data_IF_065170297553
#
_entry.id   IF_065170297553
#
_cell.length_a   1.000
_cell.length_b   1.000
_cell.length_c   1.000
_cell.angle_alpha   90.00
_cell.angle_beta   90.00
_cell.angle_gamma   90.00
#
_symmetry.space_group_name_H-M   'P 1'
#
loop_
_entity.id
_entity.type
_entity.pdbx_description
1 polymer ?
#
# COMPACT_ATOMS: atom_id res chain seq x y z
N UNK A 1 8.40 -34.89 29.13
CA UNK A 1 9.09 -36.38 29.60
C UNK A 1 10.11 -36.54 28.71
N UNK A 2 10.53 -37.58 29.18
CA UNK A 2 12.10 -38.16 28.31
C UNK A 2 11.32 -39.70 28.29
N UNK A 3 11.67 -40.06 27.45
CA UNK A 3 11.29 -42.00 27.07
C UNK A 3 12.64 -42.82 27.30
N UNK A 4 12.62 -43.94 27.49
CA UNK A 4 13.91 -44.37 27.48
C UNK A 4 14.41 -44.59 26.83
N UNK A 5 14.69 -43.82 25.60
CA UNK A 5 15.21 -44.04 24.43
C UNK A 5 15.84 -42.41 24.38
N UNK A 6 15.27 -41.71 25.64
CA UNK A 6 15.80 -40.04 25.54
C UNK A 6 15.48 -39.44 24.65
N UNK A 7 14.39 -39.27 23.77
CA UNK A 7 13.59 -38.76 23.37
C UNK A 7 12.46 -37.78 23.98
N UNK A 8 12.38 -36.53 23.80
CA UNK A 8 11.39 -36.03 24.46
C UNK A 8 9.96 -36.51 23.80
N UNK A 9 9.09 -36.49 25.08
CA UNK A 9 7.86 -36.63 24.49
C UNK A 9 6.96 -35.96 25.72
N UNK A 10 5.70 -35.47 24.56
CA UNK A 10 4.88 -34.39 24.32
C UNK A 10 3.08 -34.68 25.26
N UNK A 11 2.42 -34.66 25.87
CA UNK A 11 1.86 -34.75 26.35
C UNK A 11 0.27 -33.92 25.83
N UNK A 12 -0.44 -34.61 24.98
CA UNK A 12 -1.50 -34.13 23.73
C UNK A 12 -2.73 -34.07 24.47
N UNK A 13 -2.87 -34.74 25.53
CA UNK A 13 -4.43 -34.74 26.00
C UNK A 13 -5.07 -36.00 25.73
N UNK A 14 -4.53 -36.91 24.89
CA UNK A 14 -5.47 -38.08 24.41
C UNK A 14 -5.12 -39.11 25.24
N UNK A 15 -4.61 -39.19 26.75
CA UNK A 15 -4.47 -40.17 27.41
C UNK A 15 -3.45 -41.51 27.06
N UNK A 16 -2.77 -40.84 25.86
CA UNK A 16 -1.37 -41.81 25.33
C UNK A 16 -0.45 -41.15 26.26
N UNK A 17 0.80 -41.37 25.08
CA UNK A 17 2.27 -41.67 26.35
C UNK A 17 2.65 -40.90 27.12
N UNK A 18 2.39 -39.45 27.04
CA UNK A 18 3.08 -38.45 28.48
C UNK A 18 1.44 -37.87 29.09
N UNK A 19 0.67 -38.31 29.43
CA UNK A 19 -0.28 -37.40 30.22
C UNK A 19 -1.49 -38.14 30.10
N UNK A 20 -2.51 -37.22 30.94
CA UNK A 20 -4.27 -37.29 31.20
C UNK A 20 -4.88 -37.02 30.18
N UNK A 21 -5.87 -37.88 29.60
CA UNK A 21 -7.05 -37.62 28.72
C UNK A 21 -7.36 -35.76 29.28
N UNK A 22 -7.73 -34.84 28.75
CA UNK A 22 -8.02 -33.46 28.36
C UNK A 22 -9.54 -33.69 27.74
N UNK A 23 -10.77 -32.98 28.38
CA UNK A 23 -11.65 -32.96 28.55
C UNK A 23 -11.84 -32.35 26.83
N UNK A 24 -10.67 -31.08 26.64
CA UNK A 24 -10.67 -30.27 25.54
C UNK A 24 -9.56 -30.08 25.36
N UNK A 25 -9.41 -29.56 23.92
CA UNK A 25 -7.66 -29.17 23.33
C UNK A 25 -7.47 -30.68 23.35
N UNK A 26 -7.61 -31.56 22.92
CA UNK A 26 -7.21 -33.02 22.93
C UNK A 26 -6.47 -32.59 20.95
N UNK A 27 -4.86 -33.71 21.77
CA UNK A 27 -4.31 -34.07 20.27
C UNK A 27 -3.74 -32.56 19.59
N UNK A 28 -3.52 -31.37 20.69
CA UNK A 28 -2.45 -30.43 20.49
C UNK A 28 -1.68 -30.49 22.11
N UNK A 29 -0.32 -29.39 21.61
CA UNK A 29 0.59 -29.57 22.61
C UNK A 29 1.63 -28.28 22.16
N UNK A 30 1.47 -26.86 22.54
CA UNK A 30 1.89 -25.82 22.13
C UNK A 30 3.68 -25.98 21.91
N UNK A 31 4.11 -26.71 22.74
CA UNK A 31 5.26 -26.77 22.73
C UNK A 31 6.24 -27.62 21.72
N UNK A 32 5.62 -28.90 21.41
CA UNK A 32 5.99 -29.69 20.19
C UNK A 32 5.40 -29.02 19.02
N UNK A 33 4.52 -27.75 18.61
CA UNK A 33 3.93 -27.40 17.75
C UNK A 33 4.84 -26.31 17.94
N UNK A 34 5.44 -25.79 18.55
CA UNK A 34 6.78 -24.81 18.06
C UNK A 34 8.18 -25.48 18.03
N UNK A 35 8.42 -26.44 18.18
CA UNK A 35 9.70 -27.19 18.20
C UNK A 35 9.23 -27.66 16.57
N UNK A 36 8.77 -28.54 16.67
CA UNK A 36 8.65 -29.73 15.34
C UNK A 36 7.75 -29.14 14.19
N UNK A 37 7.23 -28.06 14.45
CA UNK A 37 6.47 -27.66 13.47
C UNK A 37 7.01 -26.30 13.03
N UNK A 38 7.07 -25.80 11.44
CA UNK A 38 7.79 -24.96 10.53
C UNK A 38 6.67 -23.82 10.26
N UNK A 39 6.96 -22.69 10.27
CA UNK A 39 6.33 -21.51 9.51
C UNK A 39 7.50 -20.42 9.22
N UNK A 40 8.00 -20.41 8.46
CA UNK A 40 8.91 -19.80 7.90
C UNK A 40 8.44 -18.58 6.42
N UNK A 41 8.49 -17.29 6.54
CA UNK A 41 8.22 -16.31 5.56
C UNK A 41 9.69 -15.73 5.29
N UNK A 42 10.22 -16.06 3.53
CA UNK A 42 11.44 -15.67 3.45
C UNK A 42 10.43 -14.37 2.22
N UNK A 43 11.49 -13.18 1.80
CA UNK A 43 10.59 -12.12 0.58
C UNK A 43 12.31 -11.05 0.65
N UNK A 44 11.74 -10.41 -0.54
CA UNK A 44 12.13 -9.46 -0.82
C UNK A 44 11.80 -8.77 -1.36
N UNK A 45 12.01 -7.29 -1.41
CA UNK A 45 11.17 -6.03 -1.59
C UNK A 45 12.32 -5.27 -2.53
N UNK A 46 11.60 -4.19 -3.16
CA UNK A 46 12.80 -3.83 -4.12
C UNK A 46 11.84 -2.53 -4.45
N UNK A 47 12.08 -1.07 -4.18
CA UNK A 47 11.55 -0.01 -4.30
C UNK A 47 12.90 0.64 -4.87
N UNK A 48 12.06 1.55 -6.47
CA UNK A 48 13.23 2.43 -6.98
C UNK A 48 12.21 3.67 -7.50
N UNK A 49 12.85 4.90 -7.21
CA UNK A 49 12.19 5.67 -8.16
C UNK A 49 13.18 6.69 -8.99
N UNK A 50 12.81 7.08 -9.83
CA UNK A 50 13.40 7.56 -10.66
C UNK A 50 12.87 9.62 -11.18
N UNK A 51 13.14 10.03 -11.19
CA UNK A 51 12.86 11.23 -11.94
C UNK A 51 13.63 12.46 -13.12
N UNK A 52 12.83 13.62 -13.99
CA UNK A 52 13.76 14.33 -14.49
C UNK A 52 12.97 15.62 -14.50
N UNK A 53 13.75 16.58 -14.25
CA UNK A 53 13.03 17.75 -14.51
C UNK A 53 14.02 18.83 -14.94
N UNK A 54 12.88 19.22 -16.16
CA UNK A 54 13.42 20.39 -17.11
C UNK A 54 12.53 21.24 -17.06
N UNK A 55 13.58 22.80 -17.51
CA UNK A 55 13.16 24.01 -17.10
C UNK A 55 13.61 24.63 -18.47
N UNK A 56 12.36 25.20 -19.08
CA UNK A 56 12.84 25.49 -20.53
C UNK A 56 11.71 26.96 -20.36
N UNK A 57 12.37 27.82 -21.14
CA UNK A 57 11.54 29.45 -21.73
C UNK A 57 11.17 29.59 -20.56
N UNK A 58 12.07 29.97 -19.59
CA UNK A 58 12.29 30.71 -18.00
C UNK A 58 11.33 30.38 -17.23
N UNK A 59 10.04 29.99 -17.46
CA UNK A 59 8.48 30.06 -16.48
C UNK A 59 8.02 28.87 -16.59
N UNK A 60 8.44 27.39 -17.59
CA UNK A 60 8.32 26.37 -17.33
C UNK A 60 9.26 25.49 -17.00
N UNK A 61 8.53 24.92 -15.75
CA UNK A 61 9.45 23.26 -15.84
C UNK A 61 8.31 22.09 -15.79
N UNK A 62 8.98 20.97 -16.73
CA UNK A 62 8.55 20.08 -16.66
C UNK A 62 9.29 18.88 -15.79
N UNK A 63 8.58 18.18 -15.00
CA UNK A 63 8.83 17.03 -14.37
C UNK A 63 8.11 15.98 -14.43
N UNK A 64 9.07 14.96 -14.42
CA UNK A 64 8.38 13.58 -14.52
C UNK A 64 8.86 12.42 -13.63
N UNK A 65 8.32 11.68 -12.62
CA UNK A 65 8.58 10.80 -12.16
C UNK A 65 8.14 9.09 -11.92
N UNK A 66 8.83 8.22 -12.07
CA UNK A 66 8.72 7.27 -12.24
C UNK A 66 8.76 6.12 -10.87
N UNK A 67 8.31 5.65 -10.51
CA UNK A 67 8.09 4.86 -9.19
C UNK A 67 7.70 2.98 -9.35
N UNK A 68 8.48 2.47 -9.32
CA UNK A 68 8.73 1.27 -9.17
C UNK A 68 8.59 0.18 -8.10
N UNK A 69 7.59 -0.85 -7.22
CA UNK A 69 7.83 -1.28 -6.36
C UNK A 69 7.40 -2.68 -6.58
N UNK A 70 8.04 -3.61 -6.12
CA UNK A 70 7.88 -5.16 -6.35
C UNK A 70 8.43 -5.48 -4.75
N UNK A 71 6.98 -6.34 -4.25
CA UNK A 71 6.93 -7.06 -3.28
C UNK A 71 7.10 -8.76 -3.41
N UNK A 72 7.88 -9.50 -3.10
CA UNK A 72 7.78 -10.88 -3.33
C UNK A 72 7.86 -11.91 -2.12
N UNK A 73 7.27 -12.42 -1.52
CA UNK A 73 7.02 -13.18 -0.59
C UNK A 73 6.69 -14.39 -0.50
N UNK A 74 7.59 -15.41 0.05
CA UNK A 74 7.32 -16.69 0.18
C UNK A 74 7.14 -17.56 1.43
N UNK A 75 5.80 -18.15 1.78
CA UNK A 75 5.66 -18.93 2.97
C UNK A 75 5.81 -20.39 2.96
N UNK A 76 6.55 -20.80 3.93
CA UNK A 76 6.53 -22.55 3.79
C UNK A 76 6.15 -22.80 5.10
N UNK A 77 5.01 -23.95 4.97
CA UNK A 77 4.47 -24.33 6.15
C UNK A 77 4.76 -25.24 6.42
N UNK A 78 5.33 -26.18 7.27
CA UNK A 78 5.23 -27.55 7.75
C UNK A 78 4.74 -27.83 9.21
N UNK A 79 3.88 -28.95 9.02
CA UNK A 79 3.30 -29.63 10.15
C UNK A 79 3.73 -31.42 10.45
N UNK A 80 4.57 -31.43 11.35
CA UNK A 80 5.27 -32.59 11.63
C UNK A 80 4.47 -34.14 11.17
N UNK A 81 5.11 -35.26 10.89
CA UNK A 81 4.63 -36.16 10.69
C UNK A 81 4.29 -36.78 12.23
N UNK A 82 5.00 -36.40 12.98
CA UNK A 82 5.33 -37.35 14.26
C UNK A 82 4.24 -37.29 15.56
N UNK A 83 3.56 -36.40 15.82
CA UNK A 83 2.86 -35.68 16.44
C UNK A 83 1.92 -34.79 16.21
N UNK A 84 0.22 -34.89 16.59
CA UNK A 84 -0.51 -33.66 16.79
C UNK A 84 -1.53 -34.39 16.01
N UNK A 85 -2.70 -33.12 15.27
CA UNK A 85 -3.50 -33.31 15.01
C UNK A 85 -3.34 -34.22 13.02
N UNK A 86 -2.43 -33.81 12.76
CA UNK A 86 -1.81 -34.16 11.47
C UNK A 86 -1.09 -35.58 11.37
N UNK A 87 -0.29 -36.48 12.50
CA UNK A 87 0.32 -37.32 12.10
C UNK A 87 -0.12 -38.26 11.27
N UNK A 88 -1.68 -38.83 12.12
CA UNK A 88 -2.41 -39.51 11.42
C UNK A 88 -2.18 -39.32 9.75
N UNK A 89 -2.02 -38.37 9.38
CA UNK A 89 -1.61 -38.03 7.78
C UNK A 89 -0.71 -38.04 7.12
N UNK A 90 0.54 -38.39 7.89
CA UNK A 90 2.04 -38.34 8.23
C UNK A 90 2.68 -37.31 8.10
N UNK A 91 1.65 -36.27 7.72
CA UNK A 91 2.39 -34.19 8.34
C UNK A 91 1.97 -33.74 6.64
N UNK A 92 2.15 -32.61 6.71
CA UNK A 92 1.29 -31.29 6.09
C UNK A 92 2.38 -30.67 5.65
N UNK A 93 3.01 -30.04 4.50
CA UNK A 93 3.98 -29.51 3.88
C UNK A 93 2.68 -28.30 2.94
N UNK A 94 3.01 -27.08 3.17
CA UNK A 94 2.19 -25.93 2.59
C UNK A 94 3.24 -24.77 2.11
N UNK A 95 2.94 -24.35 0.60
CA UNK A 95 3.70 -23.20 0.26
C UNK A 95 3.29 -22.54 -0.89
N UNK A 96 3.52 -21.33 -0.24
CA UNK A 96 2.70 -20.07 -0.99
C UNK A 96 3.92 -18.97 -1.15
N UNK A 97 3.34 -18.74 -2.56
CA UNK A 97 4.20 -17.52 -3.28
C UNK A 97 3.31 -16.05 -3.32
N UNK A 98 3.14 -14.94 -2.99
CA UNK A 98 2.97 -13.91 -3.60
C UNK A 98 3.62 -12.86 -4.01
N UNK A 99 3.12 -12.27 -5.23
CA UNK A 99 4.50 -11.07 -5.48
C UNK A 99 3.50 -9.60 -5.98
N UNK A 100 3.72 -9.08 -5.37
CA UNK A 100 2.70 -7.49 -6.01
C UNK A 100 3.96 -6.59 -6.87
N UNK A 101 3.88 -6.44 -7.64
CA UNK A 101 4.18 -5.52 -8.58
C UNK A 101 3.49 -4.34 -8.60
N UNK A 102 4.09 -2.62 -8.63
CA UNK A 102 3.40 -1.62 -8.17
C UNK A 102 4.10 -0.55 -9.36
N UNK A 103 3.60 -0.03 -10.30
CA UNK A 103 3.87 1.11 -10.99
C UNK A 103 3.29 2.52 -10.59
N UNK A 104 4.40 3.57 -10.21
CA UNK A 104 3.80 4.88 -10.72
C UNK A 104 4.04 5.75 -11.14
N UNK A 105 3.30 6.13 -12.46
CA UNK A 105 4.04 7.39 -13.35
C UNK A 105 3.02 8.69 -13.31
N UNK A 106 4.00 9.91 -12.87
CA UNK A 106 3.38 10.63 -12.88
C UNK A 106 4.28 12.15 -13.40
N UNK A 107 3.43 12.80 -14.06
CA UNK A 107 4.25 14.12 -15.23
C UNK A 107 3.19 15.26 -14.72
N UNK A 108 4.52 16.70 -14.53
CA UNK A 108 3.68 17.51 -14.08
C UNK A 108 3.97 18.82 -14.90
N UNK A 109 3.34 19.46 -15.37
CA UNK A 109 4.02 20.66 -15.74
C UNK A 109 3.65 22.00 -15.26
N UNK A 110 4.46 22.51 -14.76
CA UNK A 110 4.36 23.93 -13.93
C UNK A 110 4.94 25.24 -15.00
N UNK A 111 3.92 26.36 -14.53
CA UNK A 111 4.20 27.55 -15.04
C UNK A 111 4.17 28.57 -13.99
N UNK A 112 4.91 29.45 -13.94
CA UNK A 112 5.14 30.47 -12.97
C UNK A 112 5.52 31.66 -13.21
N UNK A 113 4.67 32.85 -13.66
CA UNK A 113 5.06 34.36 -14.19
C UNK A 113 4.81 35.37 -13.14
N UNK A 114 5.91 36.31 -12.76
CA UNK A 114 5.32 37.74 -12.22
C UNK A 114 5.73 38.51 -13.54
N UNK A 115 4.33 39.43 -13.77
CA UNK A 115 4.59 40.60 -14.53
C UNK A 115 3.99 41.92 -13.69
N UNK A 116 4.97 42.64 -13.12
CA UNK A 116 4.55 44.21 -12.57
C UNK A 116 3.93 43.81 -11.35
N UNK A 117 2.73 43.58 -11.06
CA UNK A 117 2.10 43.59 -9.63
C UNK A 117 1.07 42.18 -9.85
N UNK A 118 1.05 41.57 -10.98
CA UNK A 118 0.64 40.10 -11.66
C UNK A 118 1.41 39.11 -11.08
N UNK A 119 1.23 38.34 -10.03
CA UNK A 119 1.58 36.97 -10.00
C UNK A 119 0.78 35.75 -10.42
N UNK A 120 1.16 34.91 -11.58
CA UNK A 120 0.26 33.26 -12.16
C UNK A 120 1.15 32.38 -12.00
N UNK A 121 0.68 31.65 -11.19
CA UNK A 121 1.69 30.25 -10.83
C UNK A 121 0.18 29.10 -11.29
N UNK A 122 0.60 28.34 -12.70
CA UNK A 122 -0.35 27.07 -13.05
C UNK A 122 0.70 25.70 -13.00
N UNK A 123 0.02 24.63 -12.54
CA UNK A 123 0.19 23.13 -12.88
C UNK A 123 -1.07 22.54 -13.45
N UNK A 124 -0.01 21.35 -14.60
CA UNK A 124 -1.07 20.58 -15.35
C UNK A 124 -0.10 19.50 -14.83
N UNK A 125 -1.14 18.51 -14.23
CA UNK A 125 -0.42 17.07 -14.60
C UNK A 125 -1.38 15.72 -14.66
N UNK A 126 -0.93 14.79 -14.93
CA UNK A 126 -0.97 13.35 -15.40
C UNK A 126 -0.59 12.52 -14.09
N UNK A 127 -1.14 11.28 -13.48
CA UNK A 127 -0.94 10.57 -12.81
C UNK A 127 -1.34 9.07 -13.24
N UNK A 128 -0.27 7.94 -13.71
CA UNK A 128 -0.99 7.28 -13.14
C UNK A 128 -0.27 5.48 -12.53
N UNK A 129 -1.23 5.02 -12.00
CA UNK A 129 -0.96 4.35 -10.74
C UNK A 129 -1.39 2.80 -11.05
N UNK A 130 -0.84 1.60 -11.39
CA UNK A 130 -0.83 0.47 -11.92
C UNK A 130 -0.13 -0.76 -10.53
N UNK A 131 -1.72 -1.54 -9.90
CA UNK A 131 -0.27 -2.78 -9.08
C UNK A 131 -1.76 -3.92 -9.72
N UNK A 132 -0.44 -4.67 -9.66
CA UNK A 132 -0.46 -6.18 -9.87
C UNK A 132 -0.15 -7.00 -8.56
N UNK A 133 -1.22 -7.82 -8.40
CA UNK A 133 -0.95 -9.03 -7.29
C UNK A 133 -1.14 -10.40 -7.50
N UNK A 134 0.27 -10.83 -7.87
CA UNK A 134 -0.23 -12.80 -7.89
C UNK A 134 -0.20 -13.18 -6.69
N UNK A 135 -0.94 -14.27 -6.87
CA UNK A 135 -0.93 -15.93 -5.14
C UNK A 135 -1.06 -17.05 -6.12
N UNK A 136 0.03 -17.79 -5.46
CA UNK A 136 -0.15 -19.05 -5.78
C UNK A 136 0.01 -19.64 -4.33
N UNK A 137 -0.79 -21.40 -4.59
CA UNK A 137 -0.73 -22.00 -3.33
C UNK A 137 -0.62 -23.47 -3.59
N UNK A 138 -0.03 -24.03 -2.86
CA UNK A 138 0.08 -25.73 -2.54
C UNK A 138 0.40 -25.92 -1.78
N UNK A 139 -0.23 -27.01 -1.44
CA UNK A 139 -0.57 -28.34 -0.10
C UNK A 139 -0.03 -29.40 -0.44
N UNK A 140 0.72 -30.20 0.14
CA UNK A 140 0.53 -31.95 -0.28
C UNK A 140 0.99 -32.67 1.75
N UNK A 141 0.12 -33.99 1.26
CA UNK A 141 0.61 -34.42 3.05
C UNK A 141 1.01 -35.58 2.76
N UNK A 142 1.36 -36.80 3.34
CA UNK A 142 1.85 -37.73 3.56
C UNK A 142 3.49 -37.63 3.09
N UNK A 143 4.35 -36.77 4.13
CA UNK A 143 5.81 -36.77 3.90
C UNK A 143 6.59 -38.02 3.87
N UNK A 144 7.67 -38.09 2.90
CA UNK A 144 8.50 -39.56 2.85
C UNK A 144 9.62 -38.74 3.43
N UNK A 145 10.26 -37.65 3.27
CA UNK A 145 11.33 -37.06 3.57
C UNK A 145 10.84 -35.53 4.80
N UNK A 146 10.44 -36.05 6.16
CA UNK A 146 10.46 -34.95 6.98
C UNK A 146 11.37 -33.88 6.86
N UNK A 147 12.33 -34.02 6.70
CA UNK A 147 13.83 -33.00 6.23
C UNK A 147 13.25 -32.41 4.96
N UNK A 148 13.05 -32.50 3.99
CA UNK A 148 12.58 -32.21 2.84
C UNK A 148 11.38 -31.06 2.57
N UNK A 149 11.44 -30.06 3.42
CA UNK A 149 10.50 -28.62 3.15
C UNK A 149 9.66 -28.50 2.15
N UNK A 150 10.21 -29.44 0.69
CA UNK A 150 9.46 -28.65 -0.57
C UNK A 150 8.50 -30.03 -0.85
N UNK A 151 7.32 -29.14 -1.87
CA UNK A 151 6.03 -30.32 -2.02
C UNK A 151 6.59 -31.18 -2.43
N UNK A 152 7.20 -31.48 -3.23
CA UNK A 152 8.14 -33.14 -3.55
C UNK A 152 8.65 -33.71 -2.89
N UNK A 153 8.64 -33.43 -1.04
CA UNK A 153 8.91 -33.85 -0.09
C UNK A 153 8.01 -34.96 0.30
N UNK A 154 6.39 -34.84 -0.13
CA UNK A 154 5.39 -35.60 0.09
C UNK A 154 4.54 -35.79 -1.01
N UNK A 155 3.69 -37.29 -1.08
CA UNK A 155 3.36 -37.50 -2.10
C UNK A 155 1.80 -37.81 -2.58
N UNK A 156 1.06 -37.00 -0.89
CA UNK A 156 -0.54 -36.82 -1.25
C UNK A 156 -0.79 -35.99 -1.41
N UNK A 157 -1.71 -35.13 -2.62
CA UNK A 157 -1.95 -34.18 -3.11
C UNK A 157 -3.09 -33.65 -2.46
N UNK A 158 -2.96 -32.03 -1.92
CA UNK A 158 -3.77 -31.52 -1.09
C UNK A 158 -4.24 -30.48 -1.91
N UNK A 159 -4.58 -29.11 -1.09
CA UNK A 159 -5.31 -27.98 -1.80
C UNK A 159 -4.30 -27.31 -2.22
N UNK A 160 -4.90 -26.92 -3.98
CA UNK A 160 -3.53 -25.92 -4.76
C UNK A 160 -4.67 -24.65 -5.51
N UNK A 161 -4.15 -23.45 -5.27
CA UNK A 161 -5.01 -22.40 -5.36
C UNK A 161 -4.12 -21.06 -6.41
N UNK A 162 -4.42 -20.41 -6.77
CA UNK A 162 -3.86 -19.08 -7.75
C UNK A 162 -4.56 -18.20 -8.31
N UNK A 163 -4.33 -16.89 -8.44
CA UNK A 163 -5.03 -16.10 -8.94
C UNK A 163 -4.13 -14.90 -9.12
N UNK A 164 -4.78 -13.69 -10.10
CA UNK A 164 -3.77 -12.31 -10.34
C UNK A 164 -4.98 -11.21 -10.23
N UNK A 165 -4.89 -10.77 -9.41
CA UNK A 165 -5.60 -9.34 -9.39
C UNK A 165 -5.08 -8.22 -9.81
N UNK A 166 -5.48 -7.50 -10.78
CA UNK A 166 -5.11 -5.91 -11.52
C UNK A 166 -5.77 -4.91 -10.60
N UNK A 167 -5.22 -3.82 -10.23
CA UNK A 167 -5.89 -2.16 -10.19
C UNK A 167 -4.81 -1.28 -10.46
N UNK A 168 -5.70 -0.33 -11.59
CA UNK A 168 -5.63 0.52 -11.89
C UNK A 168 -6.05 2.26 -11.89
N UNK A 169 -5.75 3.32 -11.16
CA UNK A 169 -5.97 4.19 -11.39
C UNK A 169 -5.32 5.26 -12.48
N UNK A 170 -6.36 6.84 -13.11
CA UNK A 170 -5.32 7.39 -13.44
C UNK A 170 -5.65 8.65 -13.14
N UNK A 171 -5.08 9.37 -13.40
CA UNK A 171 -5.88 10.78 -12.82
C UNK A 171 -5.37 12.23 -13.70
N UNK A 172 -5.75 13.02 -14.16
CA UNK A 172 -5.58 14.13 -14.96
C UNK A 172 -6.04 15.81 -13.85
N UNK A 173 -5.27 16.23 -13.91
CA UNK A 173 -5.46 17.85 -12.73
C UNK A 173 -4.76 18.74 -13.40
N UNK A 174 -5.43 19.72 -13.01
CA UNK A 174 -4.86 21.14 -13.29
C UNK A 174 -5.32 21.97 -11.96
N UNK A 175 -4.54 23.09 -11.92
CA UNK A 175 -4.58 23.98 -10.50
C UNK A 175 -4.07 25.57 -11.41
N UNK A 176 -4.53 26.44 -10.75
CA UNK A 176 -4.45 27.88 -11.12
C UNK A 176 -4.25 28.57 -10.19
N UNK A 177 -3.47 29.30 -9.54
CA UNK A 177 -3.30 30.68 -8.85
C UNK A 177 -2.72 31.94 -8.95
N UNK A 178 -3.75 33.35 -8.79
CA UNK A 178 -3.17 34.23 -9.16
C UNK A 178 -2.99 35.20 -8.04
N UNK A 179 -2.65 36.16 -8.26
CA UNK A 179 -2.17 36.79 -6.53
C UNK A 179 -1.94 38.43 -7.59
N UNK A 180 -2.62 39.62 -7.15
CA UNK A 180 -2.74 40.65 -7.91
C UNK A 180 -2.28 41.73 -6.41
N UNK A 181 -0.90 42.32 -6.40
CA UNK A 181 0.09 42.99 -5.59
C UNK A 181 -0.40 42.53 -4.34
N UNK A 182 0.05 41.43 -4.16
CA UNK A 182 -0.01 40.63 -2.85
C UNK A 182 -1.08 41.17 -2.20
N UNK A 183 -2.26 41.36 -2.27
CA UNK A 183 -3.65 42.26 -1.87
C UNK A 183 -4.97 41.02 -2.44
N UNK A 184 -4.83 40.52 -3.53
CA UNK A 184 -5.96 39.81 -4.08
C UNK A 184 -5.49 38.58 -4.34
N UNK A 185 -6.31 37.18 -3.78
CA UNK A 185 -5.92 36.27 -4.43
C UNK A 185 -6.82 35.45 -5.16
N UNK A 186 -6.70 34.73 -5.96
CA UNK A 186 -7.83 33.98 -6.75
C UNK A 186 -7.10 32.48 -7.09
N UNK A 187 -7.69 31.10 -6.92
CA UNK A 187 -7.37 29.97 -7.12
C UNK A 187 -8.92 29.52 -7.52
N UNK A 188 -8.30 28.20 -8.54
CA UNK A 188 -9.10 27.35 -9.33
C UNK A 188 -8.12 26.19 -9.36
N UNK A 189 -9.05 24.84 -8.93
CA UNK A 189 -8.42 23.76 -9.12
C UNK A 189 -9.66 22.78 -10.11
N UNK A 190 -8.88 21.73 -10.96
CA UNK A 190 -9.95 20.60 -11.64
C UNK A 190 -8.99 19.01 -11.62
N UNK A 191 -9.82 17.92 -11.12
CA UNK A 191 -9.12 16.90 -10.95
C UNK A 191 -10.49 16.06 -11.59
N UNK A 192 -9.88 15.35 -12.70
CA UNK A 192 -10.73 14.43 -12.87
C UNK A 192 -9.68 12.36 -12.87
N UNK A 193 -10.15 11.96 -12.10
CA UNK A 193 -9.79 10.73 -11.61
C UNK A 193 -10.92 9.41 -11.94
N UNK A 194 -10.03 8.19 -12.78
CA UNK A 194 -10.10 7.06 -13.02
C UNK A 194 -10.15 5.95 -12.24
N UNK A 195 -11.01 4.97 -11.77
CA UNK A 195 -10.52 3.48 -10.90
C UNK A 195 -10.78 2.07 -11.77
N UNK A 196 -10.19 1.43 -12.05
CA UNK A 196 -10.13 0.10 -12.45
C UNK A 196 -11.27 -0.77 -11.80
N UNK A 197 -11.93 -0.14 -10.72
CA UNK A 197 -12.83 -0.82 -9.73
C UNK A 197 -13.96 -0.31 -10.06
N UNK A 198 -14.45 0.90 -10.88
CA UNK A 198 -15.51 0.79 -11.16
C UNK A 198 -15.81 0.65 -12.67
N UNK A 199 -17.49 0.26 -12.84
CA UNK A 199 -17.59 -0.25 -14.02
C UNK A 199 -17.69 0.70 -15.21
N UNK A 200 -16.96 0.78 -16.52
CA UNK A 200 -16.64 1.04 -17.17
C UNK A 200 -16.93 2.56 -17.46
N UNK A 201 -18.16 2.86 -17.96
CA UNK A 201 -19.38 3.84 -17.69
C UNK A 201 -19.37 5.05 -17.12
N UNK A 202 -18.37 4.29 -15.66
CA UNK A 202 -18.91 4.95 -14.38
C UNK A 202 -17.24 4.97 -13.67
N UNK A 203 -16.44 5.02 -14.66
CA UNK A 203 -14.97 5.10 -14.42
C UNK A 203 -14.04 6.25 -14.04
N UNK A 204 -14.82 7.62 -14.09
CA UNK A 204 -14.18 8.60 -14.14
C UNK A 204 -15.22 9.62 -13.28
N UNK A 205 -14.80 10.50 -12.43
CA UNK A 205 -15.13 11.16 -11.68
C UNK A 205 -14.36 12.80 -11.93
N UNK A 206 -14.81 13.65 -11.89
CA UNK A 206 -14.64 14.91 -11.99
C UNK A 206 -14.64 16.01 -10.85
N UNK A 207 -13.83 16.43 -10.22
CA UNK A 207 -13.87 16.80 -9.07
C UNK A 207 -13.44 18.68 -9.46
N UNK A 208 -13.62 20.02 -8.22
CA UNK A 208 -13.17 21.19 -8.57
C UNK A 208 -13.63 22.15 -7.74
N UNK A 209 -12.65 23.08 -7.60
CA UNK A 209 -12.85 23.88 -6.70
C UNK A 209 -11.99 25.07 -7.00
N UNK A 210 -12.96 25.95 -6.58
CA UNK A 210 -12.32 27.94 -6.52
C UNK A 210 -12.50 28.30 -5.32
N UNK A 211 -11.66 29.57 -5.46
CA UNK A 211 -11.20 30.05 -4.12
C UNK A 211 -10.89 31.81 -4.31
N UNK A 212 -11.09 32.42 -3.60
CA UNK A 212 -10.50 33.89 -3.37
C UNK A 212 -10.29 34.54 -2.09
N UNK A 213 -9.46 35.05 -2.27
CA UNK A 213 -8.61 35.88 -0.59
C UNK A 213 -8.65 37.42 -0.99
N UNK A 214 -8.87 38.09 0.14
CA UNK A 214 -8.33 39.83 0.63
C UNK A 214 -7.98 40.02 1.94
N UNK A 215 -6.50 40.09 1.25
CA UNK A 215 -5.59 40.81 2.39
C UNK A 215 -5.83 42.30 2.44
N UNK A 216 -6.65 42.34 3.14
CA UNK A 216 -7.29 44.03 3.70
C UNK A 216 -6.36 44.97 4.53
N UNK A 217 -5.90 44.11 4.42
CA UNK A 217 -4.44 44.18 6.21
C UNK A 217 -3.77 45.29 5.09
N UNK A 218 -3.38 44.86 3.57
CA UNK A 218 -2.48 45.89 2.68
C UNK A 218 -3.06 46.29 2.00
N UNK A 219 -4.50 47.18 2.18
CA UNK A 219 -4.97 48.41 1.73
C UNK A 219 -4.73 49.59 2.12
N UNK A 220 -4.24 50.61 1.54
CA UNK A 220 -4.20 51.77 1.94
C UNK A 220 -5.16 52.88 2.83
N UNK A 221 -6.23 52.31 2.96
CA UNK A 221 -7.94 52.67 3.87
C UNK A 221 -7.41 52.10 4.96
N UNK A 222 -6.60 50.83 5.27
CA UNK A 222 -6.45 50.10 6.23
C UNK A 222 -5.22 50.58 6.82
N UNK A 223 -4.39 50.81 6.23
CA UNK A 223 -2.99 51.10 6.49
C UNK A 223 -2.85 52.42 7.47
N UNK A 224 -3.39 53.17 6.47
CA UNK A 224 -3.55 54.79 7.48
C UNK A 224 -3.87 55.32 8.25
N UNK A 225 -5.59 53.94 8.81
CA UNK A 225 -6.11 54.13 10.23
C UNK A 225 -5.38 53.82 10.81
N UNK A 226 -5.53 55.00 11.81
CA UNK A 226 -4.42 54.41 13.01
C UNK A 226 -5.18 53.84 14.27
N UNK A 227 -6.66 54.07 14.39
CA UNK A 227 -7.36 52.76 14.74
C UNK A 227 -7.21 51.69 14.89
N UNK A 228 -6.20 51.17 13.66
CA UNK A 228 -6.20 49.60 12.94
C UNK A 228 -4.83 48.76 13.11
N UNK A 229 -3.85 49.82 13.94
CA UNK A 229 -2.46 49.68 13.70
C UNK A 229 -2.09 48.41 15.04
N UNK A 230 -3.23 48.02 15.40
CA UNK A 230 -2.80 46.59 16.37
C UNK A 230 -3.35 45.61 15.94
N UNK A 231 -3.69 45.71 14.35
CA UNK A 231 -3.84 44.68 13.76
C UNK A 231 -3.10 44.08 12.56
N UNK A 232 -2.11 43.44 13.09
CA UNK A 232 -0.51 43.36 11.57
C UNK A 232 -1.15 42.35 10.29
N UNK A 233 -1.93 41.71 10.74
CA UNK A 233 -2.74 40.71 9.55
C UNK A 233 -4.63 40.65 9.36
N UNK A 234 -5.06 41.29 8.02
CA UNK A 234 -6.82 40.91 8.23
C UNK A 234 -6.84 40.36 6.65
N UNK A 235 -7.61 39.36 6.82
CA UNK A 235 -7.60 38.53 5.46
C UNK A 235 -8.50 37.75 5.55
N UNK A 236 -9.59 38.01 4.52
CA UNK A 236 -10.91 37.50 4.52
C UNK A 236 -10.48 36.47 3.21
N UNK A 237 -11.70 35.29 3.35
CA UNK A 237 -11.01 33.97 2.45
C UNK A 237 -12.45 32.83 2.49
N UNK A 238 -12.65 33.03 0.71
CA UNK A 238 -13.53 31.90 0.74
C UNK A 238 -13.34 31.07 -0.65
N UNK A 239 -13.93 29.48 0.05
CA UNK A 239 -13.88 28.36 -1.46
C UNK A 239 -14.67 27.67 -1.39
N UNK A 240 -15.22 27.38 -2.51
CA UNK A 240 -16.03 26.46 -2.68
C UNK A 240 -15.89 25.58 -4.22
N UNK A 241 -15.88 24.07 -3.51
CA UNK A 241 -15.89 22.81 -4.94
C UNK A 241 -16.73 21.43 -4.46
N UNK A 242 -16.45 20.64 -5.69
CA UNK A 242 -16.84 19.25 -4.98
C UNK A 242 -15.71 18.71 -5.14
N UNK A 243 -16.02 17.55 -4.35
CA UNK A 243 -15.58 16.37 -3.64
C UNK A 243 -16.08 15.01 -4.03
N UNK A 244 -15.30 13.92 -4.07
CA UNK A 244 -15.74 12.84 -4.17
C UNK A 244 -15.52 11.89 -3.22
#
# INVERSE_FOLDING_TARGET
MIDANGNTMYDYGDGGNAGLQRPSFGKSNALSDAILNTRATEGNTINGTAFAEISFLKDFKFTTTNSVYVDESRLTTVTNPYYGSYASSNGILGKTHSRRYSTNYQQLLNYVKAIGSHNITAMIGHEYYRTQYYYTFGSKSNMFDPSNHELAGAVTDGSSNSYTTDYNTEGYFARAQYNFDEKYYASASYRRDASSRFHPDNRWGNFWSAGAAWLISKENFFQNNNALKFIDMLKIKASYGSQG
#
